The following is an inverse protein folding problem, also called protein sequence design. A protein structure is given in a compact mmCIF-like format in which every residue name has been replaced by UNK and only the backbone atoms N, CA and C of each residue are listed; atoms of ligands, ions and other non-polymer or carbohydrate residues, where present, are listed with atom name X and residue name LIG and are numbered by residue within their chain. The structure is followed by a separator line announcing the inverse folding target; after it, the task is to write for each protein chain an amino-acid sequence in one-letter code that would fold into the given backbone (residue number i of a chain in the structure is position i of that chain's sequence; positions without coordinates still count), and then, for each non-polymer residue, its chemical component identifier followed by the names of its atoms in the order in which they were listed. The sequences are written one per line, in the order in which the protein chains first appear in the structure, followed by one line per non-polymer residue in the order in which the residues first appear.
data_IF_413016624804
#
_entry.id   IF_413016624804
#
_cell.length_a   1.000
_cell.length_b   1.000
_cell.length_c   1.000
_cell.angle_alpha   90.00
_cell.angle_beta   90.00
_cell.angle_gamma   90.00
#
_symmetry.space_group_name_H-M   'P 1'
#
loop_
_entity.id
_entity.type
_entity.pdbx_description
1 polymer ?
#
# COMPACT_ATOMS: atom_id res chain seq x y z
N UNK A 1 19.75 -76.07 13.72
CA UNK A 1 18.38 -74.57 13.22
C UNK A 1 19.01 -73.35 14.68
N UNK A 2 19.12 -72.34 14.19
CA UNK A 2 18.87 -70.97 14.77
C UNK A 2 19.45 -69.47 14.07
N UNK A 3 17.96 -69.22 13.10
CA UNK A 3 18.01 -68.05 12.58
C UNK A 3 17.95 -67.10 13.94
N UNK A 4 18.72 -66.04 14.13
CA UNK A 4 18.46 -65.41 15.02
C UNK A 4 17.78 -64.09 14.16
N UNK A 5 16.73 -63.52 14.47
CA UNK A 5 15.66 -62.76 13.69
C UNK A 5 16.06 -61.64 14.16
N UNK A 6 17.36 -60.49 13.82
CA UNK A 6 17.31 -59.71 14.44
C UNK A 6 16.45 -58.75 13.66
N UNK A 7 15.35 -58.51 14.85
CA UNK A 7 14.64 -57.08 14.77
C UNK A 7 15.24 -55.68 14.52
N UNK A 8 15.15 -55.26 13.50
CA UNK A 8 15.57 -53.66 13.16
C UNK A 8 14.72 -53.03 14.27
N UNK A 9 15.04 -52.04 15.58
CA UNK A 9 15.06 -51.07 15.66
C UNK A 9 14.95 -50.11 15.35
N UNK A 10 14.16 -49.56 14.37
CA UNK A 10 14.14 -48.50 13.59
C UNK A 10 13.88 -47.44 14.37
N UNK A 11 15.12 -46.83 14.67
CA UNK A 11 15.09 -45.83 16.30
C UNK A 11 14.08 -44.53 15.67
N UNK A 12 13.73 -44.09 16.54
CA UNK A 12 12.48 -43.16 17.07
C UNK A 12 12.42 -42.06 16.07
N UNK A 13 13.76 -41.90 15.95
CA UNK A 13 13.95 -40.45 14.91
C UNK A 13 13.93 -40.94 13.77
N UNK A 14 14.07 -42.32 13.19
CA UNK A 14 13.85 -42.85 11.57
C UNK A 14 12.37 -42.72 11.35
N UNK A 15 11.31 -43.04 12.69
CA UNK A 15 9.88 -42.87 12.50
C UNK A 15 9.73 -41.71 11.99
N UNK A 16 10.08 -40.57 12.94
CA UNK A 16 9.72 -39.09 13.03
C UNK A 16 10.07 -38.82 11.60
N UNK A 17 11.20 -38.84 10.60
CA UNK A 17 11.81 -38.55 9.60
C UNK A 17 10.61 -38.76 8.96
N UNK A 18 10.09 -40.33 8.57
CA UNK A 18 9.78 -40.95 7.72
C UNK A 18 7.96 -40.25 8.00
N UNK A 19 7.69 -39.92 8.94
CA UNK A 19 6.46 -39.58 9.59
C UNK A 19 6.68 -38.12 8.56
N UNK A 20 7.51 -37.05 8.98
CA UNK A 20 7.30 -35.88 8.05
C UNK A 20 7.52 -35.76 6.59
N UNK A 21 8.34 -37.03 6.08
CA UNK A 21 8.32 -37.25 5.00
C UNK A 21 7.06 -37.58 3.77
N UNK A 22 6.46 -38.43 5.09
CA UNK A 22 4.81 -38.94 4.72
C UNK A 22 3.95 -37.64 4.16
N UNK A 23 3.70 -37.04 5.08
CA UNK A 23 3.26 -35.40 5.43
C UNK A 23 3.49 -34.59 4.51
N UNK A 24 4.44 -34.12 4.34
CA UNK A 24 5.03 -33.59 2.86
C UNK A 24 4.40 -34.20 1.34
N UNK A 25 5.11 -35.37 1.52
CA UNK A 25 4.13 -36.09 -0.10
C UNK A 25 2.97 -36.03 0.04
N UNK A 26 1.82 -36.53 0.89
CA UNK A 26 0.17 -36.26 1.28
C UNK A 26 0.35 -34.90 0.86
N UNK A 27 0.70 -33.33 1.38
CA UNK A 27 0.79 -32.12 1.04
C UNK A 27 0.85 -32.27 0.19
N UNK A 28 1.81 -32.66 -1.24
CA UNK A 28 1.87 -32.02 -2.50
C UNK A 28 0.51 -32.25 -3.35
N UNK A 29 -0.45 -33.44 -2.97
CA UNK A 29 -1.81 -33.79 -3.31
C UNK A 29 -2.57 -32.34 -3.72
N UNK A 30 -2.86 -31.76 -2.76
CA UNK A 30 -3.48 -30.48 -2.50
C UNK A 30 -2.22 -28.96 -3.33
N UNK A 31 -1.22 -29.67 -3.27
CA UNK A 31 -0.51 -28.44 -3.99
C UNK A 31 -1.19 -27.88 -6.14
N UNK A 32 -1.47 -26.62 -5.53
CA UNK A 32 -2.03 -25.92 -6.75
C UNK A 32 -0.77 -25.12 -7.43
N UNK A 33 -0.40 -24.98 -8.94
CA UNK A 33 0.70 -24.56 -9.15
C UNK A 33 -0.08 -23.09 -9.80
N UNK A 34 0.61 -22.41 -9.83
CA UNK A 34 0.16 -20.79 -9.85
C UNK A 34 -0.11 -20.59 -11.71
N UNK A 35 -1.19 -20.86 -12.69
CA UNK A 35 -1.60 -20.42 -13.66
C UNK A 35 -1.05 -19.09 -13.61
N UNK A 36 0.20 -19.09 -15.14
CA UNK A 36 0.09 -17.89 -15.66
C UNK A 36 -1.16 -17.50 -16.61
N UNK A 37 -1.41 -16.11 -16.98
CA UNK A 37 -1.88 -15.27 -17.67
C UNK A 37 -1.15 -14.99 -18.67
N UNK A 38 -1.43 -14.44 -19.93
CA UNK A 38 -0.76 -13.60 -20.75
C UNK A 38 -0.36 -12.19 -20.19
N UNK A 39 0.92 -11.99 -21.40
CA UNK A 39 1.30 -10.56 -20.87
C UNK A 39 0.15 -9.62 -21.73
N UNK A 40 -0.27 -8.85 -21.84
CA UNK A 40 -1.53 -8.18 -22.05
C UNK A 40 -0.36 -6.09 -22.44
N UNK A 41 0.59 -5.63 -21.90
CA UNK A 41 0.98 -5.02 -21.75
C UNK A 41 2.16 -4.56 -21.16
N UNK A 42 3.74 -4.28 -21.52
CA UNK A 42 5.14 -4.30 -21.08
C UNK A 42 5.13 -3.05 -20.80
N UNK A 43 5.94 -2.68 -19.51
CA UNK A 43 6.11 -1.06 -18.74
C UNK A 43 7.41 -0.96 -20.01
N UNK A 44 7.34 0.38 -20.31
CA UNK A 44 8.64 0.83 -21.02
C UNK A 44 9.69 1.86 -20.13
N UNK A 45 10.75 1.23 -19.51
CA UNK A 45 11.41 2.27 -19.60
C UNK A 45 12.79 1.40 -19.47
N UNK A 46 13.72 2.56 -19.36
CA UNK A 46 15.28 2.84 -19.38
C UNK A 46 16.09 1.40 -19.30
N UNK A 47 16.88 0.47 -19.99
CA UNK A 47 17.15 -0.60 -19.10
C UNK A 47 17.74 -1.07 -18.23
N UNK A 48 18.38 -0.11 -17.78
CA UNK A 48 19.06 -0.52 -16.49
C UNK A 48 17.41 -0.51 -14.98
N UNK A 49 16.92 0.41 -15.83
CA UNK A 49 15.08 0.52 -14.94
C UNK A 49 14.42 -0.77 -14.90
N UNK A 50 14.38 -1.41 -16.25
CA UNK A 50 14.04 -2.93 -16.60
C UNK A 50 14.89 -3.94 -15.99
N UNK A 51 15.72 -3.62 -15.82
CA UNK A 51 16.97 -4.73 -15.19
C UNK A 51 17.08 -5.08 -14.20
N UNK A 52 16.77 -3.30 -13.00
CA UNK A 52 16.23 -3.85 -11.73
C UNK A 52 15.33 -4.48 -11.27
N UNK A 53 13.53 -4.33 -11.95
CA UNK A 53 12.53 -4.64 -12.11
C UNK A 53 12.20 -5.78 -12.18
N UNK A 54 13.02 -6.66 -13.20
CA UNK A 54 12.71 -7.75 -13.65
C UNK A 54 13.64 -8.82 -12.39
N UNK A 55 14.72 -8.27 -12.28
CA UNK A 55 15.42 -9.22 -11.00
C UNK A 55 14.81 -9.23 -9.71
N UNK A 56 13.96 -8.01 -9.41
CA UNK A 56 13.76 -7.76 -7.53
C UNK A 56 12.39 -7.57 -7.61
N UNK A 57 11.36 -7.84 -8.81
CA UNK A 57 10.08 -7.60 -8.40
C UNK A 57 9.23 -8.65 -9.72
N UNK A 58 9.63 -8.79 -11.02
CA UNK A 58 8.91 -9.50 -11.79
C UNK A 58 8.55 -10.79 -11.75
N UNK A 59 9.34 -11.61 -10.80
CA UNK A 59 8.66 -12.71 -10.15
C UNK A 59 7.50 -13.17 -9.81
N UNK A 60 7.13 -12.23 -8.66
CA UNK A 60 5.90 -11.71 -8.34
C UNK A 60 4.91 -10.50 -8.86
N UNK A 61 5.32 -9.21 -9.20
CA UNK A 61 4.30 -8.66 -9.75
C UNK A 61 4.22 -9.05 -11.36
N UNK A 62 4.25 -10.04 -11.93
CA UNK A 62 3.92 -10.31 -13.65
C UNK A 62 3.39 -11.31 -13.83
N UNK A 63 2.55 -11.64 -14.58
CA UNK A 63 1.53 -12.77 -15.08
C UNK A 63 2.66 -13.95 -15.49
N UNK A 64 3.44 -13.96 -15.81
CA UNK A 64 4.73 -15.05 -15.83
C UNK A 64 5.03 -15.52 -14.57
N UNK A 65 5.29 -15.79 -13.73
CA UNK A 65 6.38 -16.24 -12.43
C UNK A 65 7.34 -16.65 -12.94
N UNK A 66 8.39 -15.92 -12.79
CA UNK A 66 9.83 -17.18 -12.68
C UNK A 66 9.92 -17.82 -11.20
N UNK A 67 9.64 -18.40 -10.76
CA UNK A 67 9.52 -19.31 -9.49
C UNK A 67 10.67 -20.41 -9.47
N UNK A 68 11.29 -20.40 -8.52
CA UNK A 68 12.04 -21.34 -7.89
C UNK A 68 11.70 -22.84 -7.88
N UNK A 69 12.66 -23.84 -8.08
CA UNK A 69 11.62 -25.02 -8.09
C UNK A 69 11.06 -25.20 -6.74
N UNK A 70 11.84 -24.47 -5.28
CA UNK A 70 11.67 -25.00 -4.36
C UNK A 70 10.40 -24.30 -3.82
N UNK A 71 10.20 -22.63 -4.35
CA UNK A 71 8.84 -22.22 -4.38
C UNK A 71 7.59 -22.73 -4.38
N UNK A 72 8.06 -23.97 -5.43
CA UNK A 72 6.63 -24.66 -6.18
C UNK A 72 6.16 -25.83 -4.85
N UNK A 73 6.57 -26.48 -4.01
CA UNK A 73 7.27 -27.25 -2.88
C UNK A 73 5.88 -27.04 -1.61
N UNK A 74 4.59 -27.97 -1.49
CA UNK A 74 3.92 -27.39 -0.75
C UNK A 74 4.94 -27.61 0.70
N UNK A 75 4.21 -26.95 1.78
CA UNK A 75 3.31 -25.89 2.39
C UNK A 75 4.06 -24.63 1.55
N UNK A 76 4.90 -24.24 1.26
CA UNK A 76 5.36 -22.84 0.77
C UNK A 76 5.38 -22.30 -0.08
N UNK A 77 4.95 -23.17 -1.10
CA UNK A 77 4.30 -22.97 -2.35
C UNK A 77 2.55 -22.06 -1.99
N UNK A 78 1.96 -22.26 -1.37
CA UNK A 78 1.14 -21.90 -0.54
C UNK A 78 0.91 -20.39 0.25
N UNK A 79 2.14 -20.01 0.68
CA UNK A 79 2.46 -19.05 0.98
C UNK A 79 2.91 -17.86 -0.07
N UNK A 80 4.17 -18.74 -1.18
CA UNK A 80 4.28 -17.36 -2.39
C UNK A 80 3.33 -17.85 -2.91
N UNK A 81 2.16 -18.38 -3.58
CA UNK A 81 0.97 -18.19 -3.65
C UNK A 81 0.02 -17.20 -3.71
N UNK A 82 -0.65 -17.29 -2.44
CA UNK A 82 -1.16 -16.12 -1.58
C UNK A 82 -0.15 -14.53 -1.68
N UNK A 83 1.01 -14.43 -1.42
CA UNK A 83 1.98 -13.14 -1.85
C UNK A 83 1.48 -13.29 -3.15
N UNK A 84 2.10 -13.82 -4.53
CA UNK A 84 2.13 -13.56 -5.62
C UNK A 84 0.55 -13.29 -5.59
N UNK A 85 -0.82 -13.59 -5.27
CA UNK A 85 -1.60 -13.11 -5.65
C UNK A 85 -1.81 -12.02 -5.01
N UNK A 86 -1.51 -11.64 -4.49
CA UNK A 86 -1.75 -10.26 -3.65
C UNK A 86 -0.91 -9.19 -4.15
N UNK A 87 0.47 -9.39 -4.53
CA UNK A 87 0.97 -8.66 -5.24
C UNK A 87 0.75 -8.17 -6.64
N UNK A 88 -0.10 -9.08 -7.26
CA UNK A 88 -0.85 -8.59 -8.89
C UNK A 88 -1.72 -7.70 -8.83
N UNK A 89 -2.47 -8.17 -7.49
CA UNK A 89 -3.41 -6.63 -7.13
C UNK A 89 -3.61 -5.67 -6.99
N UNK A 90 -1.93 -5.29 -6.16
CA UNK A 90 -2.24 -3.57 -6.45
C UNK A 90 -0.70 -3.50 -7.55
N UNK A 91 0.02 -3.99 -8.10
CA UNK A 91 1.32 -4.09 -9.32
C UNK A 91 1.37 -5.34 -10.37
N UNK A 92 1.06 -5.05 -11.39
CA UNK A 92 1.44 -5.75 -12.56
C UNK A 92 1.79 -5.33 -13.64
N UNK A 93 2.90 -5.57 -13.80
CA UNK A 93 4.30 -5.22 -14.98
C UNK A 93 3.92 -6.00 -16.40
N UNK A 94 2.79 -7.03 -16.05
CA UNK A 94 2.18 -7.81 -17.51
C UNK A 94 1.30 -7.28 -17.88
N UNK A 95 0.57 -6.11 -17.23
CA UNK A 95 -0.95 -5.39 -17.23
C UNK A 95 -0.46 -3.99 -17.44
N UNK A 96 0.42 -3.30 -17.97
CA UNK A 96 0.77 -2.41 -17.51
C UNK A 96 -0.01 -1.08 -18.72
N UNK A 97 -1.10 -1.09 -18.41
CA UNK A 97 -2.20 -0.29 -18.50
C UNK A 97 -2.02 1.40 -18.28
N UNK A 98 -1.48 2.39 -17.83
CA UNK A 98 -1.90 3.29 -17.46
C UNK A 98 -1.61 4.60 -18.73
N UNK A 99 -2.23 5.69 -18.07
CA UNK A 99 -1.90 7.45 -18.56
C UNK A 99 -0.28 7.54 -18.01
N UNK A 100 0.11 9.03 -18.53
CA UNK A 100 1.12 9.43 -17.94
C UNK A 100 1.58 9.83 -16.36
N UNK A 101 0.27 9.91 -15.60
CA UNK A 101 0.32 10.58 -14.52
C UNK A 101 0.01 9.31 -13.75
N UNK A 102 -0.75 8.17 -13.84
CA UNK A 102 -0.52 6.81 -13.26
C UNK A 102 0.69 6.15 -13.65
N UNK A 103 1.06 6.64 -14.06
CA UNK A 103 2.81 5.06 -14.55
C UNK A 103 3.85 6.41 -13.82
N UNK A 104 3.77 7.62 -13.47
CA UNK A 104 4.66 8.49 -12.75
C UNK A 104 3.83 7.80 -10.61
N UNK A 105 2.65 8.10 -10.95
CA UNK A 105 1.92 7.50 -9.64
C UNK A 105 2.60 6.38 -8.99
N UNK A 106 2.59 5.17 -9.82
CA UNK A 106 3.24 3.69 -9.71
C UNK A 106 4.59 3.70 -9.65
N UNK A 107 5.55 4.53 -10.50
CA UNK A 107 6.92 4.74 -9.80
C UNK A 107 7.22 5.33 -8.84
N UNK A 108 6.64 6.19 -8.14
CA UNK A 108 6.57 6.56 -7.48
C UNK A 108 6.67 5.25 -5.74
N UNK A 109 5.40 5.21 -6.29
CA UNK A 109 4.84 3.80 -5.34
C UNK A 109 6.32 3.25 -5.39
N UNK A 110 6.64 2.63 -6.51
CA UNK A 110 7.39 1.72 -6.14
C UNK A 110 8.76 1.61 -5.87
N UNK A 111 9.48 3.64 -5.78
CA UNK A 111 10.17 4.14 -4.93
C UNK A 111 10.45 4.00 -3.56
N UNK A 112 8.86 3.98 -2.71
CA UNK A 112 8.53 4.18 -1.51
C UNK A 112 8.77 3.42 -0.67
N UNK A 113 8.23 2.37 -1.59
CA UNK A 113 8.57 0.46 -1.08
C UNK A 113 9.42 0.21 -1.13
N UNK A 114 10.53 0.57 -1.99
CA UNK A 114 11.89 0.87 -1.91
C UNK A 114 12.85 1.15 -0.62
N UNK A 115 12.57 2.46 -0.75
CA UNK A 115 13.11 3.37 0.51
C UNK A 115 12.46 3.10 1.88
N UNK A 116 11.89 2.44 1.73
CA UNK A 116 10.78 1.78 3.26
C UNK A 116 11.76 0.33 3.62
N UNK A 117 12.32 -0.48 2.52
CA UNK A 117 12.83 -1.65 2.74
C UNK A 117 11.36 -2.46 2.97
N UNK A 118 10.02 -2.16 2.61
CA UNK A 118 8.90 -2.75 2.60
C UNK A 118 9.17 -4.18 1.30
N UNK A 119 9.65 -3.50 0.48
CA UNK A 119 10.16 -4.46 -0.81
C UNK A 119 11.41 -4.70 -1.57
N UNK A 120 11.83 -5.59 -1.75
CA UNK A 120 10.72 -6.89 -1.61
C UNK A 120 10.98 -7.47 -0.33
N UNK A 121 9.76 -8.12 0.00
CA UNK A 121 9.42 -9.09 1.42
C UNK A 121 11.11 -9.82 1.82
N UNK A 122 11.38 -9.19 3.37
CA UNK A 122 12.44 -9.50 4.46
C UNK A 122 12.83 -11.23 3.91
N UNK A 123 11.37 -11.61 4.48
CA UNK A 123 11.97 -13.35 4.53
C UNK A 123 11.83 -13.89 2.99
N UNK A 124 11.61 -13.22 2.09
CA UNK A 124 12.03 -13.68 0.89
C UNK A 124 12.52 -13.59 0.28
N UNK A 125 13.70 -12.51 0.54
CA UNK A 125 15.21 -11.98 0.58
C UNK A 125 16.18 -12.99 1.33
N UNK A 126 15.59 -13.30 1.86
CA UNK A 126 16.64 -14.65 2.77
C UNK A 126 17.11 -16.10 2.08
N UNK A 127 16.19 -16.42 1.06
CA UNK A 127 15.85 -17.65 0.13
C UNK A 127 16.49 -17.05 -0.94
N UNK A 128 15.72 -15.63 -1.60
CA UNK A 128 16.48 -15.11 -2.48
C UNK A 128 17.22 -13.77 -2.32
N UNK A 129 18.62 -13.95 -2.14
CA UNK A 129 18.87 -12.80 -2.15
C UNK A 129 19.46 -12.27 -3.63
N UNK A 130 19.31 -13.04 -4.57
CA UNK A 130 20.01 -12.14 -5.76
C UNK A 130 18.46 -10.93 -5.82
N UNK A 131 17.63 -11.42 -5.26
CA UNK A 131 16.14 -10.06 -5.83
C UNK A 131 17.01 -8.61 -4.64
N UNK A 132 17.42 -8.82 -3.78
CA UNK A 132 17.89 -8.16 -2.76
C UNK A 132 18.30 -6.83 -3.67
N UNK A 133 17.49 -5.46 -2.95
CA UNK A 133 17.72 -4.23 -3.78
C UNK A 133 18.82 -3.55 -3.14
N UNK A 134 19.47 -2.51 -3.98
CA UNK A 134 20.57 -1.96 -3.11
C UNK A 134 20.62 -0.38 -3.34
N UNK A 135 21.01 0.07 -2.50
CA UNK A 135 21.23 1.99 -2.40
C UNK A 135 21.22 2.10 -4.01
N UNK A 136 22.33 1.74 -4.53
CA UNK A 136 22.41 1.95 -6.40
C UNK A 136 21.14 1.87 -7.17
N UNK A 137 20.19 0.86 -6.86
CA UNK A 137 19.34 0.34 -7.46
C UNK A 137 18.01 1.81 -7.00
N UNK A 138 18.13 1.53 -5.60
CA UNK A 138 17.07 3.22 -5.26
C UNK A 138 16.99 4.34 -6.68
N UNK A 139 18.71 4.67 -6.24
CA UNK A 139 19.34 5.47 -6.71
C UNK A 139 18.66 5.96 -8.68
N UNK A 140 18.90 4.97 -9.08
CA UNK A 140 18.31 4.45 -10.26
C UNK A 140 17.10 4.85 -10.95
N UNK A 141 16.25 3.98 -9.71
CA UNK A 141 14.82 4.43 -9.80
C UNK A 141 14.37 5.60 -9.76
N UNK A 142 14.97 6.27 -8.58
CA UNK A 142 14.68 7.21 -8.24
C UNK A 142 14.90 8.33 -9.11
N UNK A 143 16.26 8.71 -9.96
CA UNK A 143 16.73 9.46 -10.91
C UNK A 143 15.34 9.06 -12.27
N UNK A 144 14.96 8.14 -12.68
CA UNK A 144 14.21 7.90 -13.73
C UNK A 144 12.56 8.34 -13.24
N UNK A 145 12.12 7.69 -11.87
CA UNK A 145 10.88 8.50 -11.09
C UNK A 145 10.94 9.80 -11.60
N UNK A 146 12.01 11.28 -10.88
CA UNK A 146 11.78 11.89 -11.23
C UNK A 146 11.92 12.66 -12.15
N UNK A 147 12.31 12.20 -13.20
CA UNK A 147 12.45 12.41 -14.98
C UNK A 147 10.84 11.91 -15.36
N UNK A 148 10.09 11.44 -14.64
CA UNK A 148 8.90 11.68 -15.34
C UNK A 148 7.81 12.29 -14.89
N UNK A 149 8.34 13.15 -13.83
CA UNK A 149 7.43 14.23 -13.47
C UNK A 149 8.06 15.76 -14.31
N UNK A 150 7.18 15.64 -15.29
CA UNK A 150 7.39 17.29 -15.99
C UNK A 150 6.88 18.53 -15.09
N UNK A 151 8.24 19.00 -14.20
CA UNK A 151 8.43 19.81 -13.87
C UNK A 151 9.25 20.49 -15.03
N UNK A 152 8.68 21.21 -15.63
CA UNK A 152 9.38 22.61 -16.11
C UNK A 152 9.84 23.66 -15.18
N UNK A 153 11.34 23.83 -15.35
CA UNK A 153 11.62 24.55 -14.58
C UNK A 153 11.48 25.73 -14.16
N UNK A 154 10.56 26.09 -12.82
CA UNK A 154 9.65 27.18 -12.56
C UNK A 154 10.66 28.47 -13.18
N UNK A 155 9.84 29.19 -14.18
CA UNK A 155 10.31 29.90 -14.13
C UNK A 155 9.62 31.44 -13.07
N UNK A 156 11.01 31.97 -12.60
CA UNK A 156 10.70 33.14 -12.12
C UNK A 156 9.95 33.94 -12.81
N UNK A 157 8.36 34.46 -12.25
CA UNK A 157 8.15 35.38 -12.57
C UNK A 157 7.51 36.24 -11.29
N UNK A 158 8.83 36.96 -10.74
CA UNK A 158 8.71 37.79 -9.76
C UNK A 158 7.11 39.04 -10.24
N UNK A 159 5.98 38.78 -9.35
CA UNK A 159 5.26 39.48 -9.56
C UNK A 159 4.97 39.89 -7.69
N UNK A 160 5.60 40.77 -7.58
CA UNK A 160 4.86 41.58 -6.40
C UNK A 160 3.16 41.82 -5.53
N UNK A 161 3.33 41.72 -4.26
CA UNK A 161 2.02 41.40 -3.81
C UNK A 161 1.58 42.47 -3.62
N UNK A 162 -0.02 42.77 -4.61
CA UNK A 162 -0.65 43.00 -3.60
C UNK A 162 -1.76 42.07 -3.60
N UNK A 163 -1.97 41.42 -2.70
CA UNK A 163 -3.33 40.86 -2.35
C UNK A 163 -4.09 41.54 -1.47
N UNK A 164 -5.58 42.40 -2.49
CA UNK A 164 -6.62 42.89 -1.52
C UNK A 164 -7.24 41.19 -2.02
N UNK A 165 -7.98 40.94 -0.54
CA UNK A 165 -8.42 39.93 0.11
C UNK A 165 -10.34 40.23 -0.10
N UNK A 166 -10.59 40.81 -1.34
CA UNK A 166 -12.15 40.60 -1.27
C UNK A 166 -12.86 39.63 -1.57
N UNK A 167 -13.41 39.71 -0.24
CA UNK A 167 -14.41 38.33 0.16
C UNK A 167 -15.72 38.41 -0.52
N UNK A 168 -15.46 37.77 -2.22
CA UNK A 168 -16.72 37.50 -3.01
C UNK A 168 -17.57 36.25 -2.28
N UNK A 169 -18.69 36.76 -1.40
CA UNK A 169 -19.80 36.56 -0.79
C UNK A 169 -20.53 36.18 -2.37
N UNK A 170 -20.51 34.53 -3.20
CA UNK A 170 -21.56 34.11 -3.37
C UNK A 170 -22.22 32.81 -3.03
N UNK A 171 -23.39 33.16 -2.16
CA UNK A 171 -24.01 32.33 -2.04
C UNK A 171 -24.84 31.22 -2.97
N UNK A 172 -24.43 30.29 -3.49
CA UNK A 172 -24.77 29.04 -3.95
C UNK A 172 -24.25 27.66 -3.04
N UNK A 173 -25.95 26.97 -2.69
CA UNK A 173 -25.22 25.85 -1.76
C UNK A 173 -23.88 24.55 -2.44
N UNK A 174 -23.10 25.12 -2.14
CA UNK A 174 -21.88 23.54 -3.55
C UNK A 174 -22.46 22.47 -2.83
N UNK A 175 -22.95 22.10 -3.82
CA UNK A 175 -23.28 20.26 -3.79
C UNK A 175 -22.18 19.93 -4.25
N UNK A 176 -21.50 19.37 -2.81
CA UNK A 176 -20.25 18.74 -2.99
C UNK A 176 -20.07 17.23 -3.77
N UNK A 177 -18.94 16.80 -4.61
CA UNK A 177 -18.72 16.15 -5.48
C UNK A 177 -19.06 14.97 -5.26
N UNK A 178 -19.66 13.23 -5.43
CA UNK A 178 -19.41 12.03 -4.68
C UNK A 178 -18.81 11.09 -6.15
N UNK A 179 -17.92 10.59 -5.81
CA UNK A 179 -17.43 9.60 -6.15
C UNK A 179 -17.88 8.59 -6.69
N UNK A 180 -17.51 8.03 -7.79
CA UNK A 180 -18.18 6.89 -8.26
C UNK A 180 -18.72 5.44 -7.34
N UNK A 181 -18.39 5.56 -6.35
CA UNK A 181 -18.81 4.13 -5.18
C UNK A 181 -19.66 4.81 -4.43
N UNK A 182 -20.19 6.28 -4.44
CA UNK A 182 -20.72 6.95 -3.47
C UNK A 182 -20.35 7.52 -1.88
N UNK A 183 -19.26 7.63 -2.23
CA UNK A 183 -18.37 8.34 -0.83
C UNK A 183 -18.55 9.89 -1.46
N UNK A 184 -19.28 10.83 -0.41
CA UNK A 184 -19.20 11.98 -0.61
C UNK A 184 -17.97 13.13 -0.43
N UNK A 185 -17.84 13.91 -0.74
CA UNK A 185 -17.05 14.98 -0.15
C UNK A 185 -17.89 15.75 0.33
N UNK A 186 -17.47 16.36 2.08
CA UNK A 186 -17.32 17.44 3.17
C UNK A 186 -16.49 17.84 3.43
N UNK A 187 -16.64 19.25 3.59
CA UNK A 187 -15.55 20.10 4.43
C UNK A 187 -15.72 20.00 5.64
N UNK A 188 -16.49 19.02 6.55
CA UNK A 188 -16.44 18.80 7.90
C UNK A 188 -15.43 18.28 8.83
N UNK A 189 -14.27 17.44 7.25
CA UNK A 189 -13.40 17.16 8.53
C UNK A 189 -12.23 17.84 8.84
N UNK A 190 -12.34 19.27 8.57
CA UNK A 190 -11.51 20.32 8.64
C UNK A 190 -10.98 20.97 9.91
N UNK A 191 -12.79 20.61 10.37
CA UNK A 191 -13.10 20.64 12.04
C UNK A 191 -12.58 19.10 12.81
N UNK A 192 -12.55 17.94 12.61
CA UNK A 192 -11.79 17.15 12.67
C UNK A 192 -10.72 16.91 13.82
N UNK A 193 -10.01 15.88 14.79
CA UNK A 193 -8.86 15.83 15.22
C UNK A 193 -7.63 15.17 14.03
N UNK A 194 -6.81 15.71 14.12
CA UNK A 194 -5.62 15.28 13.09
C UNK A 194 -5.00 14.41 14.57
N UNK A 195 -5.12 13.03 13.62
CA UNK A 195 -5.01 11.89 14.18
C UNK A 195 -3.33 11.43 13.58
N UNK A 196 -2.54 11.91 12.89
CA UNK A 196 -1.52 11.60 12.15
C UNK A 196 -0.93 12.70 11.04
N UNK A 197 0.62 12.53 11.03
CA UNK A 197 1.10 13.52 10.09
C UNK A 197 2.18 13.17 9.44
N UNK A 198 2.33 12.62 7.83
CA UNK A 198 3.62 12.86 6.88
C UNK A 198 3.82 13.65 5.90
N UNK A 199 5.28 13.56 5.61
CA UNK A 199 5.50 14.10 4.29
C UNK A 199 6.68 12.60 3.63
N UNK A 200 5.84 13.03 2.18
CA UNK A 200 6.86 11.99 1.22
C UNK A 200 8.17 13.16 0.75
N UNK A 201 8.75 12.44 -0.07
CA UNK A 201 9.81 12.79 -0.85
C UNK A 201 9.64 13.50 -2.49
N UNK A 202 7.79 13.60 -2.37
CA UNK A 202 7.40 14.20 -3.39
C UNK A 202 7.31 15.70 -3.36
N UNK A 203 7.64 15.79 -1.73
CA UNK A 203 7.80 17.38 -1.04
C UNK A 203 5.94 17.52 -0.52
N UNK A 204 5.36 16.84 -0.62
CA UNK A 204 3.73 16.74 0.02
C UNK A 204 4.16 17.16 1.02
N UNK A 205 2.99 17.57 2.15
CA UNK A 205 2.89 17.93 3.21
C UNK A 205 1.01 17.10 3.28
N UNK A 206 1.08 16.30 4.03
CA UNK A 206 0.06 14.62 4.36
C UNK A 206 -0.91 15.02 5.99
N UNK A 207 -1.55 15.67 5.79
CA UNK A 207 -2.22 15.42 7.68
C UNK A 207 -3.43 14.43 7.52
N UNK A 208 -3.95 13.36 8.40
CA UNK A 208 -4.98 12.78 8.58
C UNK A 208 -5.81 13.02 9.62
N UNK A 209 -7.30 13.15 9.18
CA UNK A 209 -8.13 13.52 10.29
C UNK A 209 -9.27 12.08 10.66
N UNK A 210 -9.49 12.38 11.92
CA UNK A 210 -10.25 11.82 12.02
C UNK A 210 -11.99 11.98 13.12
N UNK A 211 -13.03 11.21 12.30
CA UNK A 211 -13.98 11.88 12.96
C UNK A 211 -14.40 11.14 14.50
N UNK A 212 -14.94 11.81 15.48
CA UNK A 212 -15.43 11.72 16.67
C UNK A 212 -15.46 10.14 16.43
N UNK A 213 -16.29 9.18 15.97
CA UNK A 213 -16.51 7.80 16.34
C UNK A 213 -14.99 6.90 15.73
N UNK A 214 -13.83 7.67 14.73
CA UNK A 214 -12.80 6.91 14.67
C UNK A 214 -11.43 7.50 15.79
N UNK A 215 -11.97 7.89 16.41
CA UNK A 215 -11.07 8.78 17.64
C UNK A 215 -11.31 8.07 18.67
N UNK A 216 -12.59 8.06 18.90
CA UNK A 216 -13.27 7.17 20.41
C UNK A 216 -12.39 5.55 20.20
N UNK A 217 -12.34 4.95 18.68
CA UNK A 217 -12.33 3.83 18.12
C UNK A 217 -10.79 3.55 18.56
N UNK A 218 -9.68 4.74 17.94
CA UNK A 218 -8.00 5.00 18.62
C UNK A 218 -8.12 4.68 19.89
N UNK A 219 -8.76 5.51 20.41
CA UNK A 219 -8.88 6.13 22.27
C UNK A 219 -8.83 4.53 23.12
N UNK A 220 -10.12 3.94 22.28
CA UNK A 220 -10.30 2.55 22.92
C UNK A 220 -9.47 1.74 22.55
N UNK A 221 -8.74 1.52 21.64
CA UNK A 221 -8.31 0.31 21.00
C UNK A 221 -9.55 -0.80 20.42
N UNK A 222 -10.46 0.21 19.93
CA UNK A 222 -11.30 -0.99 19.49
C UNK A 222 -11.70 -0.30 18.39
N UNK A 223 -10.64 -0.93 17.32
CA UNK A 223 -11.02 -0.80 15.74
C UNK A 223 -10.52 -2.16 14.94
N UNK A 224 -10.90 -3.10 15.63
CA UNK A 224 -10.23 -4.62 15.24
C UNK A 224 -11.56 -5.53 15.18
N UNK A 225 -12.86 -4.91 14.27
CA UNK A 225 -12.77 -4.09 13.41
C UNK A 225 -13.30 -2.72 13.23
N UNK A 226 -12.46 -1.41 12.91
CA UNK A 226 -13.79 -0.27 12.65
C UNK A 226 -14.94 -0.23 12.87
N UNK A 227 -15.25 0.61 13.68
CA UNK A 227 -17.12 0.99 13.55
C UNK A 227 -17.77 1.45 12.60
N UNK A 228 -18.89 1.42 12.41
CA UNK A 228 -19.50 1.57 11.31
C UNK A 228 -19.75 3.36 11.25
N UNK A 229 -19.45 4.02 10.42
CA UNK A 229 -19.83 5.58 10.82
C UNK A 229 -18.17 6.03 10.60
N UNK A 230 -17.48 5.05 11.02
CA UNK A 230 -15.81 5.85 11.51
C UNK A 230 -15.37 6.09 9.78
N UNK A 231 -14.79 7.74 9.76
CA UNK A 231 -14.39 8.46 8.97
C UNK A 231 -13.26 8.96 9.35
N UNK A 232 -12.52 8.40 8.11
CA UNK A 232 -10.80 9.37 7.71
C UNK A 232 -10.67 9.67 6.45
N UNK A 233 -10.13 11.18 6.88
CA UNK A 233 -9.45 11.57 5.83
C UNK A 233 -8.00 12.37 5.72
N UNK A 234 -8.06 12.08 4.48
CA UNK A 234 -5.90 12.45 4.44
C UNK A 234 -5.92 13.76 3.48
N UNK A 235 -6.00 14.48 3.63
CA UNK A 235 -5.62 15.79 2.92
C UNK A 235 -4.29 16.27 2.99
N UNK A 236 -3.69 16.44 1.39
CA UNK A 236 -2.35 16.40 0.96
C UNK A 236 -2.10 17.70 0.44
N UNK A 237 -1.21 18.71 0.76
CA UNK A 237 -0.81 19.74 0.29
C UNK A 237 0.81 19.45 -0.56
N UNK A 238 1.06 20.38 -1.31
CA UNK A 238 2.08 21.14 -1.55
C UNK A 238 3.63 21.23 -0.38
N UNK A 239 4.70 21.57 -0.58
CA UNK A 239 5.18 21.92 1.07
C UNK A 239 5.92 23.16 -0.12
N UNK A 240 5.72 24.34 0.91
CA UNK A 240 6.13 25.54 0.10
C UNK A 240 7.19 26.73 1.69
N UNK A 241 8.63 26.15 0.69
CA UNK A 241 9.51 26.53 1.66
C UNK A 241 9.66 27.82 1.38
N UNK A 242 10.30 28.40 2.61
CA UNK A 242 10.10 30.34 2.66
C UNK A 242 11.90 30.71 2.54
N UNK A 243 12.38 31.63 2.26
CA UNK A 243 13.89 32.10 1.77
C UNK A 243 14.50 31.60 3.31
N UNK A 244 13.74 32.13 4.61
CA UNK A 244 14.38 31.32 6.12
C UNK A 244 14.30 30.43 6.28
N UNK A 245 13.90 29.20 5.21
CA UNK A 245 14.10 27.74 5.51
C UNK A 245 12.67 26.96 6.38
N UNK A 246 11.65 27.96 7.02
CA UNK A 246 10.72 27.61 7.20
C UNK A 246 9.38 26.52 5.62
N UNK A 247 8.76 26.01 6.11
CA UNK A 247 8.07 24.83 5.57
C UNK A 247 6.93 24.58 5.64
N UNK A 248 5.87 25.21 4.93
CA UNK A 248 4.00 25.31 5.29
C UNK A 248 3.67 24.85 4.04
N UNK A 249 2.61 24.40 4.49
CA UNK A 249 1.53 23.75 3.85
C UNK A 249 1.01 24.87 2.32
N UNK A 250 1.59 24.83 1.18
CA UNK A 250 1.33 25.40 -0.05
C UNK A 250 -0.08 24.90 -0.86
N UNK A 251 -0.04 24.99 -2.28
CA UNK A 251 -1.30 24.49 -2.83
C UNK A 251 -2.12 22.64 -2.30
N UNK A 252 -3.06 23.07 -2.09
CA UNK A 252 -3.88 21.96 -1.95
C UNK A 252 -3.79 20.80 -3.40
N UNK A 253 -3.46 19.56 -2.85
CA UNK A 253 -3.18 18.66 -4.18
C UNK A 253 -4.69 17.99 -3.70
N UNK A 254 -5.00 17.36 -3.11
CA UNK A 254 -6.40 16.43 -3.04
C UNK A 254 -6.89 16.11 -1.28
N UNK A 255 -8.03 15.49 -1.21
CA UNK A 255 -8.70 14.85 -0.10
C UNK A 255 -8.54 13.97 -0.57
N UNK A 256 -8.59 12.64 0.21
CA UNK A 256 -8.43 10.90 0.29
C UNK A 256 -9.56 10.91 1.56
N UNK A 257 -10.68 10.09 1.00
CA UNK A 257 -11.55 9.53 2.24
C UNK A 257 -11.55 8.11 2.34
N UNK A 258 -12.20 7.62 3.50
CA UNK A 258 -12.21 5.83 4.23
C UNK A 258 -13.28 6.16 4.93
N UNK A 259 -14.40 5.64 3.99
CA UNK A 259 -15.92 5.73 5.17
C UNK A 259 -16.11 4.33 5.39
N UNK A 260 -16.09 3.70 6.59
CA UNK A 260 -16.88 2.41 7.69
C UNK A 260 -17.89 2.24 7.07
N UNK A 261 -18.28 1.63 6.44
CA UNK A 261 -19.95 0.80 6.00
C UNK A 261 -20.08 -0.84 5.57
N UNK A 262 -20.14 -1.78 6.83
CA UNK A 262 -19.69 -3.03 6.28
C UNK A 262 -21.17 -3.59 5.42
N UNK A 263 -21.92 -3.10 5.36
CA UNK A 263 -22.64 -3.29 4.26
C UNK A 263 -22.81 -2.49 3.24
N UNK A 264 -22.93 -1.31 3.34
CA UNK A 264 -22.41 -0.68 1.46
C UNK A 264 -21.46 -1.21 1.04
N UNK A 265 -20.00 -1.58 1.52
CA UNK A 265 -18.53 -1.28 0.77
C UNK A 265 -18.00 -2.98 1.21
N UNK A 266 -18.93 -3.77 0.57
CA UNK A 266 -18.47 -5.24 1.19
C UNK A 266 -17.69 -5.72 0.22
N UNK A 267 -16.88 -5.73 -1.13
CA UNK A 267 -16.34 -6.01 -1.83
C UNK A 267 -14.81 -5.33 -1.32
N UNK A 268 -14.44 -4.34 -0.60
CA UNK A 268 -13.82 -3.30 0.19
C UNK A 268 -13.20 -3.39 1.01
N UNK A 269 -13.70 -4.85 2.32
CA UNK A 269 -13.42 -4.95 3.22
C UNK A 269 -14.17 -3.74 4.33
N UNK A 270 -15.59 -3.44 4.19
CA UNK A 270 -16.64 -2.94 4.54
C UNK A 270 -16.01 -1.23 4.34
N UNK A 271 -14.98 -0.78 3.70
CA UNK A 271 -14.50 0.51 3.02
C UNK A 271 -14.57 1.26 2.31
N UNK A 272 -15.61 2.34 2.25
CA UNK A 272 -15.71 3.26 0.94
C UNK A 272 -14.74 3.68 0.58
N UNK A 273 -13.85 4.53 -0.37
CA UNK A 273 -12.27 4.94 -0.86
C UNK A 273 -12.76 6.24 -1.27
N UNK A 274 -12.41 7.68 -1.37
CA UNK A 274 -12.39 8.30 -2.50
C UNK A 274 -11.39 9.16 -2.38
N UNK A 275 -11.15 9.62 -3.54
CA UNK A 275 -9.88 10.66 -3.61
C UNK A 275 -10.50 12.14 -4.50
N UNK A 276 -10.56 13.19 -4.15
CA UNK A 276 -10.94 14.62 -5.30
C UNK A 276 -9.71 15.20 -4.99
N UNK A 277 -9.41 15.72 -6.03
CA UNK A 277 -8.27 16.03 -6.62
C UNK A 277 -8.38 17.75 -6.89
N UNK A 278 -7.48 18.37 -6.70
CA UNK A 278 -7.59 19.97 -7.47
C UNK A 278 -8.62 20.62 -6.58
N UNK A 279 -8.69 22.16 -7.10
CA UNK A 279 -9.63 23.27 -6.76
C UNK A 279 -11.04 22.61 -6.84
N UNK A 280 -11.10 21.97 -8.05
CA UNK A 280 -12.29 21.75 -8.44
C UNK A 280 -13.24 20.26 -8.12
N UNK A 281 -12.43 19.89 -6.74
CA UNK A 281 -12.54 18.12 -6.23
C UNK A 281 -13.22 17.26 -7.05
N UNK A 282 -12.07 17.38 -8.18
CA UNK A 282 -12.58 15.76 -9.59
C UNK A 282 -12.06 14.95 -8.68
N UNK A 283 -13.61 13.82 -8.55
CA UNK A 283 -13.35 12.62 -8.04
C UNK A 283 -12.31 11.38 -9.08
N UNK A 284 -11.65 10.60 -8.10
CA UNK A 284 -10.84 9.33 -8.84
C UNK A 284 -11.72 8.49 -9.31
N UNK A 285 -11.38 8.00 -10.47
CA UNK A 285 -12.11 6.77 -11.14
C UNK A 285 -13.49 6.96 -12.11
N UNK A 286 -13.78 6.33 -12.95
CA UNK A 286 -14.90 6.16 -13.50
C UNK A 286 -16.31 5.27 -13.19
N UNK A 287 -16.02 4.25 -12.45
CA UNK A 287 -16.86 3.58 -11.77
C UNK A 287 -16.19 3.31 -10.66
N UNK A 288 -17.59 2.32 -9.83
CA UNK A 288 -16.68 2.16 -8.35
C UNK A 288 -15.90 0.78 -8.02
N UNK A 289 -15.30 0.12 -9.61
CA UNK A 289 -14.35 -0.99 -9.12
C UNK A 289 -12.96 -0.19 -8.85
N UNK A 290 -12.97 0.98 -9.25
CA UNK A 290 -11.70 1.83 -8.99
C UNK A 290 -11.01 2.00 -7.39
N UNK A 291 -12.15 1.63 -6.52
CA UNK A 291 -11.55 1.25 -4.97
C UNK A 291 -11.54 -0.16 -4.78
N UNK A 292 -11.49 -0.84 -5.70
CA UNK A 292 -11.26 -2.27 -5.78
C UNK A 292 -9.48 -2.55 -6.16
N UNK A 293 -9.85 -1.91 -7.46
CA UNK A 293 -8.46 -2.27 -8.15
C UNK A 293 -7.19 -0.96 -7.60
N UNK A 294 -7.67 0.16 -7.26
CA UNK A 294 -6.89 1.29 -7.19
C UNK A 294 -6.43 1.64 -5.21
N UNK A 295 -7.22 1.05 -4.66
CA UNK A 295 -7.37 1.64 -3.38
C UNK A 295 -7.24 0.43 -2.06
N UNK A 296 -7.84 -0.66 -2.18
CA UNK A 296 -8.09 -1.45 -1.05
C UNK A 296 -6.86 -3.22 -1.15
N UNK A 297 -6.47 -3.06 -2.29
CA UNK A 297 -5.39 -3.86 -2.38
C UNK A 297 -4.15 -3.38 -2.03
N UNK A 298 -3.73 -2.18 -1.59
CA UNK A 298 -2.93 -1.70 -0.94
C UNK A 298 -2.86 -1.36 0.33
N UNK A 299 -4.24 -1.34 0.70
CA UNK A 299 -4.30 -0.99 2.24
C UNK A 299 -4.99 -2.47 2.74
N UNK A 300 -5.04 -3.24 2.19
CA UNK A 300 -5.31 -5.16 2.26
C UNK A 300 -3.82 -5.23 2.81
N UNK A 301 -2.84 -5.17 1.87
CA UNK A 301 -1.16 -5.25 1.81
C UNK A 301 -0.96 -4.96 2.91
N UNK A 302 -0.86 -3.66 2.95
CA UNK A 302 0.30 -3.14 4.00
C UNK A 302 -0.59 -2.70 5.42
N UNK A 303 -1.84 -2.67 5.66
CA UNK A 303 -2.77 -2.15 7.41
C UNK A 303 -3.32 -3.15 7.05
N UNK A 304 -3.41 -4.57 6.97
CA UNK A 304 -4.07 -5.58 7.14
C UNK A 304 -4.75 -5.31 9.02
N UNK A 305 -3.13 -5.50 9.61
CA UNK A 305 -3.43 -5.72 10.83
C UNK A 305 -4.02 -4.43 11.69
N UNK A 306 -4.15 -3.04 11.58
CA UNK A 306 -4.79 -2.16 11.60
C UNK A 306 -6.23 -2.12 11.29
N UNK A 307 -6.69 -2.53 10.53
CA UNK A 307 -8.14 -2.69 9.83
C UNK A 307 -8.27 -1.71 8.56
N UNK A 308 -6.95 -1.96 8.34
CA UNK A 308 -7.16 -1.12 6.80
C UNK A 308 -6.73 0.44 7.10
N UNK A 309 -6.22 0.69 8.23
CA UNK A 309 -5.49 2.13 7.95
C UNK A 309 -4.23 2.17 8.69
N UNK A 310 -3.37 2.83 7.56
CA UNK A 310 -1.86 3.66 7.55
C UNK A 310 -2.24 4.57 9.03
N UNK A 311 -0.50 4.15 9.72
CA UNK A 311 -0.28 5.08 10.44
C UNK A 311 -1.08 5.88 11.89
N UNK A 312 -2.10 4.66 12.14
CA UNK A 312 -2.62 4.44 13.26
C UNK A 312 -1.65 4.96 14.42
N UNK A 313 -2.29 6.19 15.45
CA UNK A 313 -1.29 6.59 16.46
C UNK A 313 -1.37 5.68 17.50
N UNK A 314 -0.54 4.65 17.78
CA UNK A 314 -0.51 4.07 18.95
C UNK A 314 -0.58 4.71 19.68
N UNK A 315 -1.02 4.23 21.20
CA UNK A 315 -0.72 4.75 22.24
C UNK A 315 0.17 4.21 22.82
N UNK A 316 0.97 5.61 23.58
CA UNK A 316 2.51 5.19 24.33
C UNK A 316 2.40 4.72 25.37
N UNK A 317 1.40 5.12 26.09
CA UNK A 317 0.69 4.79 27.37
C UNK A 317 -0.36 3.77 27.20
N UNK A 318 -0.18 2.43 27.05
CA UNK A 318 -1.31 1.69 26.66
C UNK A 318 -2.00 1.32 28.20
N UNK A 319 -2.80 0.58 28.67
CA UNK A 319 -3.66 0.38 30.10
C UNK A 319 -2.78 -0.79 30.51
N UNK A 320 -2.02 -1.65 29.30
CA UNK A 320 -1.20 -2.93 30.29
C UNK A 320 0.48 -2.50 30.21
N UNK A 321 0.92 -1.39 29.66
CA UNK A 321 1.87 -0.36 29.85
C UNK A 321 1.69 -0.29 31.29
N UNK A 322 0.81 0.45 31.86
CA UNK A 322 1.07 1.19 33.14
C UNK A 322 0.35 0.07 34.02
N UNK A 323 -0.55 -0.33 33.73
CA UNK A 323 -0.65 -2.19 34.34
C UNK A 323 0.75 -2.39 34.98
N UNK A 324 1.64 -2.48 33.97
CA UNK A 324 2.91 -3.59 34.21
C UNK A 324 4.18 -2.83 34.73
N UNK A 325 3.71 -1.25 34.67
CA UNK A 325 4.44 0.14 35.64
C UNK A 325 4.19 -0.23 37.00
N UNK A 326 2.80 -0.63 37.54
CA UNK A 326 2.46 -0.58 38.94
C UNK A 326 2.97 -1.62 39.51
N UNK A 327 3.36 -2.84 38.63
CA UNK A 327 3.61 -4.24 39.72
C UNK A 327 5.19 -4.01 40.20
#
# INVERSE_FOLDING_TARGET
MDSVNKKRRVKPIALAFLLIVGICTALQFFNQPLKGNPVTKKIKAPREVLAILENSCFNCHSNQPNLSWYDKIAPISWAVNKDVKRAREVLNFSEWNYSAGEHQGKMYAILNMMQSGKMPLHEYTLLHPSAKITTQDIETIRKYTLSLSSIAPLKKEEKESNQNIEISKNNTPLKFPTSPNGVQYTDDYKKWKVISMSTLFDQSIRVIYGNDIALKAIETENFHPWPNGSIIVKSVWKQEKLDNGEVRAGEFVNAQFMVKDTEKYTDTEGWGFAKFSGNDLHPTGKTASFAKESCIACHRQLAEKTGYLFDVPMKVNTERLIKNLQK
#
